data_IF_263615366549
#
_entry.id   IF_263615366549
#
_cell.length_a   1.000
_cell.length_b   1.000
_cell.length_c   1.000
_cell.angle_alpha   90.00
_cell.angle_beta   90.00
_cell.angle_gamma   90.00
#
_symmetry.space_group_name_H-M   'P 1'
#
loop_
_entity.id
_entity.type
_entity.pdbx_description
1 polymer ?
#
# COMPACT_ATOMS: atom_id res chain seq x y z
N UNK A 1 -3.39 -14.14 6.91
CA UNK A 1 -2.15 -13.58 7.30
C UNK A 1 -1.42 -13.76 6.45
N UNK A 2 -1.53 -14.31 5.47
CA UNK A 2 -0.42 -14.31 3.63
C UNK A 2 -0.31 -12.97 2.62
N UNK A 3 -1.53 -12.58 2.63
CA UNK A 3 -2.26 -11.42 1.74
C UNK A 3 -1.31 -10.10 2.42
N UNK A 4 -1.96 -9.68 3.66
CA UNK A 4 -0.76 -8.88 4.20
C UNK A 4 0.71 -8.82 4.36
N UNK A 5 1.35 -10.24 4.19
CA UNK A 5 3.15 -10.75 3.62
C UNK A 5 3.17 -10.08 2.23
N UNK A 6 2.67 -9.98 1.26
CA UNK A 6 2.85 -9.86 -0.09
C UNK A 6 2.52 -8.72 -0.64
N UNK A 7 1.78 -7.74 -0.04
CA UNK A 7 1.53 -6.34 0.13
C UNK A 7 2.10 -5.61 0.69
N UNK A 8 2.88 -6.24 1.58
CA UNK A 8 4.30 -5.85 2.30
C UNK A 8 5.39 -5.37 1.38
N UNK A 9 5.70 -7.01 0.96
CA UNK A 9 6.78 -7.37 0.09
C UNK A 9 6.78 -6.44 -1.06
N UNK A 10 5.91 -5.91 -1.56
CA UNK A 10 5.77 -4.87 -2.47
C UNK A 10 6.32 -3.31 -2.16
N UNK A 11 5.88 -3.15 -0.50
CA UNK A 11 5.39 -1.87 0.05
C UNK A 11 4.23 -0.96 -1.08
N UNK A 12 3.06 -1.95 -1.51
CA UNK A 12 2.33 -1.52 -1.89
C UNK A 12 1.03 -0.61 -1.03
N UNK A 13 1.18 -1.61 0.61
CA UNK A 13 0.69 -1.37 1.58
C UNK A 13 0.80 0.04 2.10
N UNK A 14 2.29 0.44 2.21
CA UNK A 14 2.64 2.07 2.13
C UNK A 14 2.06 2.97 1.46
N UNK A 15 2.06 2.15 -0.02
CA UNK A 15 1.63 3.17 -0.63
C UNK A 15 -0.31 3.29 -1.03
N UNK A 16 -0.84 2.71 -0.57
CA UNK A 16 -2.17 2.90 -0.26
C UNK A 16 -2.63 3.95 1.08
N UNK A 17 -1.32 3.28 2.40
CA UNK A 17 -1.72 4.24 3.43
C UNK A 17 -1.47 5.55 3.15
N UNK A 18 -0.37 5.65 2.35
CA UNK A 18 -0.11 7.28 1.86
C UNK A 18 -1.47 7.92 1.15
N UNK A 19 -2.07 6.75 0.51
CA UNK A 19 -3.31 7.43 -0.35
C UNK A 19 -4.56 7.82 0.67
N UNK A 20 -4.29 6.62 1.50
CA UNK A 20 -5.51 6.91 2.78
C UNK A 20 -5.47 8.14 3.46
N UNK A 21 -3.99 8.34 3.87
CA UNK A 21 -3.94 10.12 4.55
C UNK A 21 -4.29 10.67 4.03
N UNK A 22 -3.45 10.89 2.68
CA UNK A 22 -4.19 12.22 1.91
C UNK A 22 -5.42 12.11 1.89
N UNK A 23 -6.56 11.58 1.77
CA UNK A 23 -7.84 11.73 2.02
C UNK A 23 -8.02 11.72 3.34
N UNK A 24 -8.17 10.93 4.36
CA UNK A 24 -8.62 11.18 5.77
C UNK A 24 -8.03 12.80 6.58
N UNK A 25 -6.95 13.11 6.35
CA UNK A 25 -6.26 14.34 6.63
C UNK A 25 -6.47 15.35 5.69
N UNK A 26 -6.78 15.49 4.38
CA UNK A 26 -7.11 16.74 3.56
C UNK A 26 -4.94 17.18 3.34
N UNK A 27 -4.28 16.38 3.49
CA UNK A 27 -3.01 16.34 3.49
C UNK A 27 -2.47 16.49 1.73
N UNK A 28 -1.87 17.14 1.32
CA UNK A 28 -1.01 17.51 0.32
C UNK A 28 -0.32 15.89 0.59
N UNK A 29 -0.30 15.35 -0.84
CA UNK A 29 0.87 14.09 -0.84
C UNK A 29 2.41 14.53 -0.94
N UNK A 30 2.83 16.09 -0.99
CA UNK A 30 4.13 16.23 -0.98
C UNK A 30 4.22 16.20 0.34
N UNK A 31 3.49 16.53 1.62
CA UNK A 31 3.30 16.68 2.81
C UNK A 31 3.90 15.42 3.37
N UNK A 32 3.73 14.68 2.88
CA UNK A 32 3.23 13.10 3.37
C UNK A 32 4.44 12.44 3.27
N UNK A 33 5.65 12.01 3.98
CA UNK A 33 6.26 11.02 3.68
C UNK A 33 6.37 9.52 4.30
N UNK A 34 6.97 8.60 3.70
CA UNK A 34 7.72 7.35 3.99
C UNK A 34 8.79 6.93 4.49
N UNK A 35 9.00 6.69 5.37
CA UNK A 35 10.34 6.04 6.16
C UNK A 35 9.93 4.67 6.37
N UNK A 36 11.14 4.09 6.06
CA UNK A 36 11.32 2.41 6.37
C UNK A 36 12.33 2.15 8.03
N UNK A 37 11.49 1.46 8.82
CA UNK A 37 12.04 1.60 10.29
C UNK A 37 11.79 0.17 10.75
N UNK A 38 12.74 -0.35 10.87
CA UNK A 38 13.05 -1.92 10.66
C UNK A 38 12.44 -2.20 12.02
N UNK A 39 12.48 -1.63 13.08
CA UNK A 39 12.75 -2.06 14.30
C UNK A 39 11.18 -2.22 14.95
N UNK A 40 10.02 -1.50 13.84
CA UNK A 40 8.64 -1.53 13.62
C UNK A 40 8.17 -1.18 15.04
N UNK A 41 8.95 0.09 15.87
CA UNK A 41 8.62 0.67 17.24
C UNK A 41 7.96 1.72 17.09
N UNK A 42 8.09 2.45 16.15
CA UNK A 42 7.12 4.35 15.48
C UNK A 42 6.45 3.89 14.46
N UNK A 43 5.37 3.62 14.57
CA UNK A 43 4.33 3.45 13.52
C UNK A 43 3.61 5.14 12.93
N UNK A 44 3.78 6.09 13.53
CA UNK A 44 3.26 7.33 12.48
C UNK A 44 4.26 8.22 13.53
N UNK A 45 4.42 9.40 12.31
CA UNK A 45 5.11 10.97 13.00
C UNK A 45 4.12 11.64 12.34
N UNK A 46 4.51 13.31 13.68
CA UNK A 46 3.60 14.22 13.12
C UNK A 46 5.44 15.40 13.32
N UNK A 47 5.78 16.26 11.77
CA UNK A 47 6.27 16.98 11.68
C UNK A 47 5.88 18.37 12.39
N UNK A 48 6.20 19.44 13.14
CA UNK A 48 5.57 20.42 13.31
C UNK A 48 6.58 21.35 12.23
N UNK A 49 5.79 22.65 12.11
CA UNK A 49 6.72 23.96 11.25
C UNK A 49 7.93 24.29 12.18
N UNK A 50 7.81 24.35 13.48
CA UNK A 50 9.02 24.53 14.63
C UNK A 50 9.98 23.26 14.40
N UNK A 51 10.02 22.28 13.41
CA UNK A 51 11.03 20.89 13.08
C UNK A 51 10.62 20.29 14.50
N UNK A 52 9.65 20.51 15.32
CA UNK A 52 9.36 19.22 16.27
C UNK A 52 9.02 18.22 15.24
N UNK A 53 9.13 16.73 16.35
CA UNK A 53 8.30 15.70 15.64
C UNK A 53 8.02 14.94 16.55
N UNK A 54 6.21 14.64 16.71
CA UNK A 54 5.60 13.92 17.66
C UNK A 54 5.74 12.53 16.90
N UNK A 55 5.99 11.08 17.58
CA UNK A 55 6.13 10.38 17.21
C UNK A 55 4.98 8.90 17.60
N UNK A 56 4.44 8.34 17.63
CA UNK A 56 3.59 6.98 18.18
C UNK A 56 4.29 6.06 18.29
N UNK A 57 4.67 5.81 19.65
CA UNK A 57 5.62 4.62 19.66
C UNK A 57 4.65 3.38 20.58
N UNK A 58 5.29 2.01 20.13
CA UNK A 58 4.50 0.78 20.86
C UNK A 58 4.91 -0.29 20.30
N UNK A 59 4.49 -1.51 21.34
CA UNK A 59 5.01 -2.55 20.24
C UNK A 59 3.86 -3.14 18.80
N UNK A 60 4.43 -3.97 18.21
CA UNK A 60 4.05 -4.16 16.79
C UNK A 60 2.47 -4.79 17.26
N UNK A 61 1.47 -4.14 18.23
CA UNK A 61 0.30 -5.25 18.11
C UNK A 61 -0.93 -4.78 17.94
N UNK A 62 -1.95 -5.42 17.07
CA UNK A 62 -3.58 -4.51 16.69
C UNK A 62 -4.18 -4.53 17.76
N UNK A 63 -3.95 -5.24 18.60
CA UNK A 63 -5.04 -4.86 19.63
C UNK A 63 -5.02 -3.58 20.52
N UNK A 64 -3.48 -2.94 20.19
CA UNK A 64 -3.22 -1.66 20.44
C UNK A 64 -4.36 -0.67 20.07
N UNK A 65 -4.24 -0.23 18.92
CA UNK A 65 -5.40 0.74 17.89
C UNK A 65 -6.63 0.29 17.85
N UNK A 66 -6.91 -1.32 17.82
CA UNK A 66 -8.44 -1.62 18.13
C UNK A 66 -8.99 -0.96 19.69
N UNK A 67 -8.42 -1.53 20.24
CA UNK A 67 -8.67 -1.03 21.75
C UNK A 67 -8.71 0.18 22.13
N UNK A 68 -8.26 1.24 21.74
CA UNK A 68 -8.34 2.63 21.12
C UNK A 68 -9.55 3.12 20.54
N UNK A 69 -10.00 2.59 19.78
CA UNK A 69 -10.72 3.12 18.46
C UNK A 69 -12.14 2.37 19.34
N UNK A 70 -12.03 1.36 19.77
CA UNK A 70 -13.46 1.08 20.47
C UNK A 70 -14.22 1.72 21.96
N UNK A 71 -12.72 2.30 22.36
CA UNK A 71 -12.69 2.62 23.66
C UNK A 71 -13.36 4.35 23.02
N UNK A 72 -12.84 4.76 22.32
CA UNK A 72 -12.46 6.48 21.73
C UNK A 72 -13.60 7.25 23.03
N UNK A 73 -13.20 8.60 23.39
CA UNK A 73 -12.02 8.69 23.82
C UNK A 73 -11.04 8.41 24.51
N UNK A 74 -11.74 7.39 25.75
CA UNK A 74 -11.16 6.68 26.78
C UNK A 74 -9.78 5.39 26.06
N UNK A 75 -8.66 5.44 27.37
CA UNK A 75 -7.87 4.24 26.94
C UNK A 75 -8.09 2.81 28.10
N UNK A 76 -9.13 1.60 27.56
CA UNK A 76 -8.77 0.64 28.31
C UNK A 76 -7.57 -0.21 28.34
N UNK A 77 -7.33 -1.03 29.47
CA UNK A 77 -6.39 -1.73 29.70
C UNK A 77 -6.33 -3.11 28.37
N UNK A 78 -4.99 -3.45 28.19
CA UNK A 78 -5.09 -4.49 26.90
C UNK A 78 -4.16 -5.51 27.46
N UNK A 79 -4.02 -6.48 27.41
CA UNK A 79 -3.16 -7.48 27.39
C UNK A 79 -1.49 -7.70 26.56
N UNK A 80 -1.42 -6.09 26.18
CA UNK A 80 -0.81 -6.18 25.12
C UNK A 80 0.52 -5.77 26.22
N UNK A 81 2.17 -6.44 25.42
CA UNK A 81 3.22 -5.93 26.49
C UNK A 81 3.67 -5.01 26.61
N UNK A 82 3.83 -4.12 27.51
CA UNK A 82 4.67 -2.55 27.41
C UNK A 82 5.56 -2.27 27.04
N UNK A 83 5.53 -1.25 26.18
CA UNK A 83 6.86 -0.83 25.34
C UNK A 83 8.21 -0.45 26.64
N UNK A 84 9.26 -1.23 26.92
CA UNK A 84 10.19 -0.49 27.91
C UNK A 84 11.25 0.06 27.05
N UNK A 85 11.41 1.49 27.29
CA UNK A 85 12.30 2.41 26.26
C UNK A 85 13.97 1.80 26.33
N UNK A 86 14.20 1.26 27.69
CA UNK A 86 15.42 0.90 27.91
C UNK A 86 16.01 -0.25 26.99
N UNK A 87 15.01 -1.16 26.77
CA UNK A 87 15.53 -2.29 26.15
C UNK A 87 15.77 -2.33 24.91
N UNK A 88 14.81 -1.45 24.23
CA UNK A 88 15.10 -0.98 22.81
C UNK A 88 16.51 -0.53 21.92
N UNK A 89 17.14 0.43 22.74
CA UNK A 89 18.49 0.76 23.03
C UNK A 89 18.97 2.18 21.39
N UNK A 90 18.58 1.53 20.32
CA UNK A 90 18.59 2.31 18.99
C UNK A 90 17.48 1.88 18.35
N UNK A 91 17.04 3.03 17.88
CA UNK A 91 15.82 3.23 16.35
C UNK A 91 16.76 3.53 15.18
N UNK A 92 16.64 2.72 13.96
CA UNK A 92 16.98 3.15 12.89
C UNK A 92 16.31 3.48 11.70
N UNK A 93 16.19 4.54 10.90
CA UNK A 93 15.88 5.15 10.10
C UNK A 93 16.63 5.33 8.44
N UNK A 94 15.62 4.33 7.51
CA UNK A 94 15.98 4.71 6.08
C UNK A 94 14.95 4.73 4.91
N UNK A 95 15.28 5.96 4.22
CA UNK A 95 14.54 6.56 2.80
C UNK A 95 14.26 4.71 2.45
N UNK A 96 12.70 5.44 1.65
CA UNK A 96 12.37 4.18 0.68
C UNK A 96 13.25 3.88 -0.47
N UNK A 97 13.79 2.76 -1.19
CA UNK A 97 14.15 2.35 -2.28
C UNK A 97 13.26 2.35 -3.30
N UNK A 98 12.78 3.27 -4.35
CA UNK A 98 12.11 3.11 -5.41
C UNK A 98 12.23 2.37 -6.50
N UNK A 99 13.78 2.11 -6.49
CA UNK A 99 14.14 1.03 -7.72
C UNK A 99 13.85 -0.72 -6.99
N UNK A 100 13.91 -0.56 -5.74
CA UNK A 100 13.69 -1.94 -4.84
C UNK A 100 12.12 -2.14 -5.15
N UNK A 101 10.86 -0.98 -4.89
CA UNK A 101 9.55 -0.89 -4.60
C UNK A 101 8.80 -0.75 -5.83
N UNK A 102 9.00 -0.43 -6.88
CA UNK A 102 8.59 0.44 -7.63
C UNK A 102 6.63 0.10 -7.41
N UNK A 103 6.34 -0.43 -6.41
CA UNK A 103 4.60 -0.08 -6.20
C UNK A 103 4.27 0.54 -5.42
N UNK A 104 5.36 1.44 -5.24
CA UNK A 104 5.69 2.84 -3.97
C UNK A 104 5.50 4.27 -4.71
N UNK A 105 6.64 4.08 -5.81
CA UNK A 105 6.75 5.11 -7.03
C UNK A 105 4.67 5.01 -7.87
N UNK A 106 4.18 3.87 -8.15
CA UNK A 106 2.73 4.17 -8.82
C UNK A 106 2.00 4.41 -7.62
N UNK A 107 2.01 4.45 -6.20
CA UNK A 107 1.07 4.97 -5.31
C UNK A 107 1.12 6.36 -5.60
N UNK A 108 2.62 7.34 -5.44
CA UNK A 108 2.68 8.47 -5.59
C UNK A 108 2.13 9.01 -6.74
N UNK A 109 2.46 7.93 -7.38
CA UNK A 109 1.99 8.32 -9.27
C UNK A 109 0.51 8.50 -9.46
N UNK A 110 -0.25 7.77 -9.08
CA UNK A 110 -1.36 7.75 -8.60
C UNK A 110 -2.32 9.02 -8.32
N UNK A 111 -1.77 9.20 -6.64
CA UNK A 111 -1.64 10.71 -6.25
C UNK A 111 -1.85 11.87 -6.72
N UNK A 112 -1.02 11.90 -7.56
CA UNK A 112 -0.19 13.40 -8.85
C UNK A 112 -1.45 12.93 -10.02
N UNK A 113 -1.85 11.88 -10.41
CA UNK A 113 -2.69 11.87 -11.55
C UNK A 113 -4.26 12.35 -10.69
N UNK A 114 -4.66 11.99 -9.87
CA UNK A 114 -5.79 12.00 -8.64
C UNK A 114 -7.20 11.02 -10.08
N UNK A 115 -7.86 11.81 -9.09
CA UNK A 115 -9.57 11.27 -10.05
C UNK A 115 -9.79 9.64 -9.59
N UNK A 116 -9.64 9.09 -10.61
CA UNK A 116 -10.12 7.53 -10.60
C UNK A 116 -8.67 6.65 -10.47
N UNK A 117 -7.65 7.44 -10.50
CA UNK A 117 -6.42 6.41 -10.58
C UNK A 117 -6.01 5.35 -9.15
N UNK A 118 -5.91 6.06 -8.05
CA UNK A 118 -5.98 5.21 -6.79
C UNK A 118 -6.77 3.89 -6.72
N UNK A 119 -8.38 4.59 -7.51
CA UNK A 119 -9.07 2.99 -7.38
C UNK A 119 -8.55 2.32 -8.34
N UNK A 120 -8.14 2.37 -9.45
CA UNK A 120 -7.59 1.60 -10.23
C UNK A 120 -6.39 1.34 -9.75
N UNK A 121 -5.30 1.68 -9.13
CA UNK A 121 -4.46 1.16 -8.22
C UNK A 121 -4.52 -0.24 -8.49
N UNK A 122 -5.45 0.51 -6.84
CA UNK A 122 -5.82 -0.88 -5.73
C UNK A 122 -6.52 -2.21 -6.59
N UNK A 123 -7.84 -1.82 -7.44
CA UNK A 123 -7.87 -2.97 -7.87
C UNK A 123 -7.27 -3.49 -8.91
N UNK A 124 -6.13 -3.34 -9.43
CA UNK A 124 -5.04 -4.01 -10.30
C UNK A 124 -4.34 -4.47 -9.21
N UNK A 125 -3.73 -4.06 -8.38
CA UNK A 125 -2.93 -4.34 -7.39
C UNK A 125 -3.70 -6.09 -6.46
N UNK A 126 -4.77 -5.36 -6.14
CA UNK A 126 -5.58 -6.83 -5.43
C UNK A 126 -5.54 -8.18 -6.15
N UNK A 127 -5.78 -7.83 -7.80
CA UNK A 127 -5.67 -8.91 -8.77
C UNK A 127 -4.71 -9.28 -9.09
N UNK A 128 -3.24 -8.67 -9.20
CA UNK A 128 -2.12 -9.34 -9.35
C UNK A 128 -1.69 -9.86 -8.36
N UNK A 129 -1.96 -9.41 -7.02
CA UNK A 129 -1.31 -10.41 -6.00
C UNK A 129 -2.34 -11.21 -5.76
N UNK A 130 -3.63 -11.74 -5.88
CA UNK A 130 -4.16 -12.83 -6.25
C UNK A 130 -3.77 -13.85 -7.06
N UNK A 131 -3.37 -13.24 -8.19
CA UNK A 131 -2.78 -14.06 -9.46
C UNK A 131 -1.38 -14.50 -8.64
N UNK A 132 -0.34 -13.89 -8.32
CA UNK A 132 0.98 -14.28 -7.71
C UNK A 132 0.45 -15.42 -6.79
N UNK A 133 -0.53 -15.37 -5.82
CA UNK A 133 -0.68 -16.11 -4.62
C UNK A 133 -0.92 -17.48 -5.23
N UNK A 134 -1.81 -17.48 -6.34
CA UNK A 134 -2.17 -18.75 -7.48
C UNK A 134 -1.18 -19.14 -7.89
N UNK A 135 0.08 -18.60 -7.93
CA UNK A 135 1.17 -18.78 -8.89
C UNK A 135 1.13 -18.83 -10.48
N UNK A 136 0.55 -17.89 -11.03
CA UNK A 136 -0.09 -17.80 -11.93
C UNK A 136 0.57 -16.54 -12.83
N UNK A 137 1.25 -15.92 -11.51
CA UNK A 137 2.69 -14.93 -12.48
C UNK A 137 3.66 -15.04 -11.38
N UNK A 138 4.59 -14.33 -11.83
CA UNK A 138 6.10 -14.17 -10.60
C UNK A 138 5.93 -12.70 -9.87
N UNK A 139 6.20 -12.92 -8.48
CA UNK A 139 6.27 -11.64 -7.74
C UNK A 139 6.49 -10.38 -8.84
N UNK A 140 7.77 -10.18 -9.48
CA UNK A 140 8.16 -9.26 -10.23
C UNK A 140 6.97 -8.45 -11.29
N UNK A 141 6.11 -9.72 -11.36
CA UNK A 141 5.14 -9.35 -12.35
C UNK A 141 3.84 -8.25 -11.97
N UNK A 142 4.06 -8.70 -10.69
CA UNK A 142 2.88 -8.20 -9.53
C UNK A 142 2.90 -6.09 -10.25
N UNK A 143 3.88 -5.58 -9.91
CA UNK A 143 4.52 -3.64 -10.64
C UNK A 143 3.65 -3.86 -11.96
N UNK A 144 4.23 -4.35 -12.72
CA UNK A 144 4.12 -4.44 -14.40
C UNK A 144 2.72 -4.61 -14.45
N UNK A 145 1.61 -5.52 -13.73
CA UNK A 145 0.16 -5.30 -14.32
C UNK A 145 -0.32 -4.17 -13.52
N UNK A 146 0.06 -4.16 -12.56
CA UNK A 146 -0.02 -2.67 -11.63
C UNK A 146 0.02 -1.37 -12.96
N UNK A 147 1.08 -1.20 -13.33
CA UNK A 147 1.52 -0.42 -14.41
C UNK A 147 0.47 -0.01 -15.59
N UNK A 148 1.07 -1.20 -16.16
CA UNK A 148 0.02 -1.40 -17.23
C UNK A 148 -1.27 -1.18 -16.96
N UNK A 149 -1.92 -1.51 -15.72
CA UNK A 149 -3.59 -1.25 -15.74
C UNK A 149 -3.95 0.24 -15.97
N UNK A 150 -2.75 0.46 -14.98
CA UNK A 150 -2.79 2.37 -14.63
C UNK A 150 -2.85 2.79 -15.99
N UNK A 151 -2.26 2.52 -16.87
CA UNK A 151 -1.53 3.72 -18.29
C UNK A 151 -2.84 3.27 -19.10
N UNK A 152 -3.67 1.88 -19.23
CA UNK A 152 -4.94 1.31 -19.82
C UNK A 152 -5.96 1.77 -19.76
N UNK A 153 -6.43 1.85 -18.51
CA UNK A 153 -7.56 2.41 -17.59
C UNK A 153 -7.79 3.85 -18.33
N UNK A 154 -9.33 3.75 -18.32
CA UNK A 154 -10.03 5.64 -18.47
C UNK A 154 -9.94 6.42 -17.26
N UNK A 155 -8.88 7.29 -17.28
CA UNK A 155 -8.73 8.16 -15.84
C UNK A 155 -10.23 9.08 -15.78
N UNK A 156 -11.06 8.99 -14.53
CA UNK A 156 -12.19 9.75 -14.83
C UNK A 156 -12.33 10.59 -13.63
N UNK A 157 -13.47 11.44 -13.44
CA UNK A 157 -13.79 12.25 -12.54
C UNK A 157 -14.76 11.21 -11.33
N UNK A 158 -14.70 11.13 -10.55
CA UNK A 158 -15.14 10.40 -8.93
C UNK A 158 -16.59 11.11 -8.62
N UNK A 159 -17.88 11.01 -8.55
CA UNK A 159 -18.52 12.05 -8.33
C UNK A 159 -19.69 11.10 -7.56
N UNK A 160 -19.73 9.94 -7.78
CA UNK A 160 -20.35 9.22 -6.62
C UNK A 160 -19.68 7.26 -6.21
N UNK A 161 -20.48 6.89 -5.35
CA UNK A 161 -19.85 5.43 -5.10
C UNK A 161 -20.30 4.50 -6.53
N UNK A 162 -20.75 4.71 -7.16
CA UNK A 162 -21.27 4.05 -8.60
C UNK A 162 -20.39 3.83 -9.27
N UNK A 163 -19.64 5.40 -9.63
CA UNK A 163 -18.65 5.79 -10.21
C UNK A 163 -17.24 4.53 -9.74
N UNK A 164 -17.20 4.77 -8.65
CA UNK A 164 -16.00 4.07 -7.95
C UNK A 164 -16.02 2.28 -7.93
N UNK A 165 -17.06 2.08 -8.08
CA UNK A 165 -17.42 0.45 -7.93
C UNK A 165 -17.42 -0.02 -10.01
N UNK A 166 -17.95 1.33 -10.95
CA UNK A 166 -17.77 1.02 -12.10
C UNK A 166 -16.35 0.84 -12.80
N UNK A 167 -15.81 1.71 -12.16
CA UNK A 167 -14.09 1.78 -12.24
C UNK A 167 -13.08 0.93 -11.88
N UNK A 168 -13.71 0.48 -10.23
CA UNK A 168 -12.87 -0.95 -9.99
C UNK A 168 -13.47 -2.37 -11.07
N UNK A 169 -14.51 -2.35 -11.57
CA UNK A 169 -14.84 -3.61 -12.17
C UNK A 169 -13.78 -3.55 -13.04
N UNK A 170 -13.96 -2.50 -14.46
CA UNK A 170 -13.49 -1.82 -15.00
C UNK A 170 -11.28 -2.54 -15.28
N UNK A 171 -11.38 -1.95 -13.86
CA UNK A 171 -9.61 -1.86 -13.69
C UNK A 171 -9.63 -3.88 -13.93
N UNK A 172 -10.41 -4.39 -12.80
CA UNK A 172 -9.85 -5.64 -12.69
C UNK A 172 -10.03 -6.46 -13.65
N UNK A 173 -11.31 -6.37 -14.70
CA UNK A 173 -11.25 -6.94 -15.87
C UNK A 173 -9.83 -6.97 -16.66
N UNK A 174 -9.05 -5.25 -16.76
CA UNK A 174 -8.43 -5.11 -17.31
C UNK A 174 -7.27 -5.75 -17.02
N UNK A 175 -6.70 -6.12 -15.76
CA UNK A 175 -5.75 -6.26 -14.70
C UNK A 175 -5.56 -8.44 -15.06
N UNK A 176 -7.39 -8.81 -15.35
CA UNK A 176 -6.95 -9.85 -15.50
C UNK A 176 -6.73 -10.35 -16.95
N UNK A 177 -7.02 -8.88 -17.88
CA UNK A 177 -7.03 -9.50 -19.45
C UNK A 177 -5.03 -9.73 -19.43
N UNK A 178 -4.38 -8.75 -18.99
CA UNK A 178 -2.78 -8.52 -18.45
C UNK A 178 -2.66 -9.50 -18.64
N UNK A 179 -2.55 -10.51 -17.17
CA UNK A 179 -2.28 -11.80 -16.55
C UNK A 179 -2.61 -13.15 -17.62
N UNK A 180 -3.97 -12.87 -18.16
CA UNK A 180 -4.48 -13.98 -19.31
C UNK A 180 -3.28 -14.03 -20.43
N UNK A 181 -2.81 -12.95 -21.10
CA UNK A 181 -1.86 -12.90 -22.09
C UNK A 181 -0.45 -12.96 -21.76
N UNK A 182 -0.30 -13.06 -20.20
CA UNK A 182 1.42 -13.07 -19.48
C UNK A 182 1.41 -14.70 -19.54
N UNK A 183 0.72 -15.50 -19.48
CA UNK A 183 0.64 -17.09 -19.61
C UNK A 183 1.02 -17.64 -21.22
N UNK A 184 0.31 -17.19 -22.06
CA UNK A 184 0.77 -17.21 -23.60
C UNK A 184 1.51 -16.93 -24.09
N UNK A 185 2.61 -16.06 -23.52
CA UNK A 185 4.15 -15.81 -24.03
C UNK A 185 5.07 -16.55 -23.16
N UNK A 186 4.60 -16.79 -22.41
CA UNK A 186 5.71 -17.71 -21.04
C UNK A 186 5.21 -18.96 -21.84
N UNK A 187 4.48 -19.59 -22.46
CA UNK A 187 4.13 -21.19 -22.47
C UNK A 187 4.79 -20.94 -23.99
N UNK A 188 4.62 -20.07 -24.97
CA UNK A 188 5.11 -20.15 -26.37
C UNK A 188 7.23 -20.14 -26.33
N UNK A 189 7.77 -19.61 -25.35
CA UNK A 189 8.96 -19.78 -25.24
C UNK A 189 9.40 -21.12 -25.05
N UNK A 190 8.60 -21.91 -23.70
CA UNK A 190 8.96 -23.39 -23.20
C UNK A 190 9.05 -24.21 -24.38
N UNK A 191 7.91 -24.20 -25.37
CA UNK A 191 7.98 -24.71 -27.04
C UNK A 191 8.75 -24.78 -27.89
N UNK A 192 9.65 -23.69 -28.19
CA UNK A 192 10.86 -23.30 -28.38
C UNK A 192 12.21 -24.21 -28.31
N UNK A 193 12.59 -24.64 -27.69
CA UNK A 193 13.64 -25.52 -27.21
C UNK A 193 13.71 -26.78 -27.33
#
# INVERSE_FOLDING_TARGET
>A
EMCIRDSSATMMNKGLELIEAHYLFDMPHDKIDIVVHPESIIHSCVEYSDGSILAQMGNPDMRTPISYTLAYPNRIPTRVEKLKLSDIKKLTFYEPDFLKFPCLELAYSSLKIKKSAPTVLNAANEIAVDAFLKKKISFLSIHRIVEKTLNKASISDINSIKDVVDVDTESRRIATEFITNYRTVSYTHLRAH
#
